data_IF_128649910546
#
_entry.id   IF_128649910546
#
_cell.length_a   1.000
_cell.length_b   1.000
_cell.length_c   1.000
_cell.angle_alpha   90.00
_cell.angle_beta   90.00
_cell.angle_gamma   90.00
#
_symmetry.space_group_name_H-M   'P 1'
#
loop_
_entity.id
_entity.type
_entity.pdbx_description
1 polymer ?
#
# COMPACT_ATOMS: atom_id res chain seq x y z
N UNK A 1 10.85 28.96 -53.92
CA UNK A 1 9.77 28.23 -53.14
C UNK A 1 8.27 29.49 -53.09
N UNK A 2 7.54 29.38 -52.89
CA UNK A 2 6.57 30.39 -52.80
C UNK A 2 6.92 30.54 -51.44
N UNK A 3 6.57 31.73 -50.61
CA UNK A 3 6.35 32.37 -49.42
C UNK A 3 5.08 31.49 -49.09
N UNK A 4 4.41 31.36 -49.61
CA UNK A 4 2.95 30.61 -48.91
C UNK A 4 2.96 29.55 -48.82
N UNK A 5 3.21 28.53 -49.91
CA UNK A 5 3.75 27.09 -49.77
C UNK A 5 4.65 26.92 -48.46
N UNK A 6 5.51 27.72 -48.20
CA UNK A 6 6.57 27.42 -47.37
C UNK A 6 5.70 27.60 -45.72
N UNK A 7 4.99 28.70 -45.90
CA UNK A 7 3.92 28.95 -44.28
C UNK A 7 3.60 27.93 -43.95
N UNK A 8 2.40 26.96 -45.47
CA UNK A 8 1.66 26.03 -45.06
C UNK A 8 2.39 24.64 -44.64
N UNK A 9 3.24 24.43 -45.23
CA UNK A 9 4.36 23.29 -44.76
C UNK A 9 4.46 23.40 -43.45
N UNK A 10 5.31 24.46 -43.06
CA UNK A 10 5.85 24.88 -41.96
C UNK A 10 4.68 24.61 -40.71
N UNK A 11 3.22 25.39 -41.12
CA UNK A 11 2.02 25.22 -40.13
C UNK A 11 1.63 23.98 -40.34
N UNK A 12 1.71 22.64 -41.02
CA UNK A 12 1.09 21.49 -40.87
C UNK A 12 2.01 20.55 -40.38
N UNK A 13 3.60 21.05 -40.22
CA UNK A 13 4.58 20.58 -39.68
C UNK A 13 4.15 21.13 -38.30
N UNK A 14 4.32 22.36 -37.69
CA UNK A 14 3.74 22.62 -36.25
C UNK A 14 2.29 21.80 -35.81
N UNK A 15 1.63 21.77 -36.28
CA UNK A 15 0.34 20.85 -36.03
C UNK A 15 0.38 19.57 -35.90
N UNK A 16 1.02 18.89 -36.88
CA UNK A 16 1.62 17.59 -36.83
C UNK A 16 2.49 17.15 -35.64
N UNK A 17 3.58 17.94 -35.31
CA UNK A 17 4.00 18.03 -34.02
C UNK A 17 3.63 17.56 -33.01
N UNK A 18 2.53 19.12 -32.64
CA UNK A 18 1.64 19.33 -31.78
C UNK A 18 0.71 17.85 -31.66
N UNK A 19 0.23 17.35 -32.35
CA UNK A 19 -0.72 16.17 -32.38
C UNK A 19 0.12 14.98 -32.08
N UNK A 20 1.09 14.97 -32.39
CA UNK A 20 1.86 13.56 -32.08
C UNK A 20 2.64 13.60 -30.76
N UNK A 21 3.02 14.60 -30.12
CA UNK A 21 3.55 14.79 -28.64
C UNK A 21 1.78 14.79 -27.97
N UNK A 22 0.62 15.37 -27.92
CA UNK A 22 -0.04 15.19 -27.37
C UNK A 22 -0.55 13.65 -27.75
N UNK A 23 -0.67 12.82 -28.29
CA UNK A 23 -1.04 11.81 -28.60
C UNK A 23 -0.20 10.96 -27.11
N UNK A 24 1.30 11.12 -27.72
CA UNK A 24 2.19 10.30 -27.04
C UNK A 24 1.93 10.68 -25.38
N UNK A 25 1.70 11.69 -25.35
CA UNK A 25 1.50 11.94 -23.74
C UNK A 25 0.30 11.47 -23.20
N UNK A 26 -0.71 11.78 -23.95
CA UNK A 26 -2.09 10.80 -23.28
C UNK A 26 -1.80 9.27 -23.49
N UNK A 27 -0.94 8.84 -23.93
CA UNK A 27 -0.95 7.02 -24.28
C UNK A 27 -0.11 6.93 -23.14
N UNK A 28 0.98 7.44 -22.84
CA UNK A 28 1.70 7.77 -21.36
C UNK A 28 1.20 7.77 -20.22
N UNK A 29 -0.21 8.65 -20.30
CA UNK A 29 -0.43 8.68 -18.83
C UNK A 29 -2.17 7.62 -19.07
N UNK A 30 -1.83 7.14 -19.86
CA UNK A 30 -3.13 6.33 -19.96
C UNK A 30 -2.83 4.85 -19.64
N UNK A 31 -1.49 4.26 -20.44
CA UNK A 31 -0.95 3.58 -20.31
C UNK A 31 -0.54 2.69 -18.29
N UNK A 32 -1.20 1.70 -17.85
CA UNK A 32 -1.08 1.44 -16.30
C UNK A 32 0.26 1.20 -16.23
N UNK A 33 1.19 2.33 -15.66
CA UNK A 33 2.17 1.61 -14.89
C UNK A 33 1.65 1.17 -13.39
N UNK A 34 2.75 -0.44 -13.47
CA UNK A 34 2.70 -1.24 -12.48
C UNK A 34 3.09 0.07 -11.40
N UNK A 35 2.00 0.65 -10.71
CA UNK A 35 2.28 1.47 -9.25
C UNK A 35 3.85 0.76 -8.47
N UNK A 36 5.12 1.17 -8.36
CA UNK A 36 5.67 1.52 -8.23
C UNK A 36 6.17 0.30 -7.24
N UNK A 37 6.72 -1.09 -7.32
CA UNK A 37 6.72 -1.96 -6.21
C UNK A 37 5.83 -2.89 -6.16
N UNK A 38 4.54 -2.30 -6.52
CA UNK A 38 3.35 -3.27 -6.33
C UNK A 38 2.67 -4.22 -7.36
N UNK A 39 2.63 -5.15 -7.05
CA UNK A 39 1.70 -6.06 -8.28
C UNK A 39 2.90 -6.99 -8.51
N UNK A 40 3.47 -7.51 -7.51
CA UNK A 40 4.31 -8.90 -8.08
C UNK A 40 4.62 -9.36 -6.72
N UNK A 41 6.00 -10.57 -6.38
CA UNK A 41 6.06 -11.21 -5.81
C UNK A 41 7.71 -10.63 -5.20
N UNK A 42 7.38 -10.18 -3.76
CA UNK A 42 8.62 -9.09 -3.20
C UNK A 42 9.09 -10.33 -2.47
N UNK A 43 10.73 -10.56 -2.30
CA UNK A 43 11.87 -10.96 -0.99
C UNK A 43 11.72 -9.74 -0.12
N UNK A 44 11.25 -10.21 0.91
CA UNK A 44 11.34 -9.10 2.78
C UNK A 44 12.02 -9.84 3.11
N UNK A 45 12.55 -10.29 4.74
CA UNK A 45 13.20 -10.41 5.58
C UNK A 45 12.45 -11.71 5.80
N UNK A 46 13.47 -12.11 7.01
CA UNK A 46 13.55 -13.72 7.47
C UNK A 46 12.37 -13.94 8.18
N UNK A 47 11.89 -14.88 8.26
CA UNK A 47 10.25 -15.39 8.91
C UNK A 47 10.52 -15.31 10.41
N UNK A 48 12.09 -15.27 10.89
CA UNK A 48 12.38 -15.29 12.66
C UNK A 48 12.89 -14.19 12.85
N UNK A 49 12.79 -12.89 12.16
CA UNK A 49 12.85 -11.44 12.39
C UNK A 49 11.88 -10.61 12.14
N UNK A 50 10.45 -11.59 12.16
CA UNK A 50 8.90 -11.21 12.14
C UNK A 50 8.85 -11.88 13.59
N UNK A 51 8.95 -10.76 14.66
CA UNK A 51 8.32 -10.36 15.82
C UNK A 51 7.03 -10.74 16.47
N UNK A 52 6.46 -11.34 17.41
CA UNK A 52 4.79 -11.21 17.81
C UNK A 52 4.75 -10.17 18.39
N UNK A 53 5.63 -9.13 19.13
CA UNK A 53 5.30 -8.29 19.79
C UNK A 53 5.22 -6.98 18.97
N UNK A 54 5.89 -6.78 17.56
CA UNK A 54 5.85 -5.56 16.78
C UNK A 54 5.21 -5.78 15.36
N UNK A 55 5.12 -4.42 14.73
CA UNK A 55 4.57 -4.17 13.36
C UNK A 55 5.94 -4.15 12.74
N UNK A 56 6.96 -4.92 11.83
CA UNK A 56 7.82 -4.72 11.04
C UNK A 56 7.44 -4.34 9.55
N UNK A 57 7.94 -2.98 9.30
CA UNK A 57 7.51 -2.12 8.24
C UNK A 57 8.61 -2.38 6.93
N UNK A 58 8.09 -3.22 5.79
CA UNK A 58 8.55 -3.24 4.85
C UNK A 58 8.48 -2.08 3.23
N UNK A 59 9.18 -1.43 3.21
CA UNK A 59 9.08 -0.20 2.20
C UNK A 59 9.12 -0.86 0.90
N UNK A 60 9.43 -1.70 0.60
CA UNK A 60 9.10 -2.06 -0.98
C UNK A 60 8.33 -3.13 -1.10
N UNK A 61 7.68 -3.76 -0.47
CA UNK A 61 6.10 -3.84 -0.37
C UNK A 61 5.26 -3.07 0.32
N UNK A 62 5.32 -2.09 1.27
CA UNK A 62 4.23 -0.96 1.23
C UNK A 62 3.47 -1.74 1.92
N UNK A 63 4.08 -2.33 3.15
CA UNK A 63 3.45 -3.84 4.27
C UNK A 63 3.85 -3.65 5.44
N UNK A 64 3.04 -3.83 6.55
CA UNK A 64 3.54 -4.27 7.67
C UNK A 64 3.51 -6.31 7.66
N UNK A 65 4.61 -6.48 8.31
CA UNK A 65 4.51 -7.63 8.67
C UNK A 65 4.50 -8.32 10.29
N UNK A 66 3.40 -8.76 10.49
CA UNK A 66 3.19 -9.48 11.92
C UNK A 66 2.90 -10.74 11.85
N UNK A 67 3.06 -10.85 13.11
CA UNK A 67 3.08 -12.47 13.62
C UNK A 67 1.91 -12.62 14.41
N UNK A 68 1.29 -13.05 14.19
CA UNK A 68 -0.14 -14.08 14.84
C UNK A 68 -0.82 -15.10 14.90
N UNK A 69 -0.80 -15.86 15.96
CA UNK A 69 -0.70 -16.81 16.33
C UNK A 69 0.13 -18.20 15.50
N UNK A 70 1.49 -17.45 15.14
CA UNK A 70 2.47 -17.61 15.03
C UNK A 70 2.56 -18.10 13.24
N UNK A 71 1.36 -17.31 12.66
CA UNK A 71 1.89 -17.05 11.28
C UNK A 71 2.12 -15.82 10.66
N UNK A 72 2.89 -15.32 9.67
CA UNK A 72 3.29 -14.18 9.62
C UNK A 72 1.77 -13.29 8.36
N UNK A 73 1.60 -12.68 9.10
CA UNK A 73 0.74 -11.64 7.79
C UNK A 73 1.40 -10.35 7.28
N UNK A 74 1.24 -10.05 6.25
CA UNK A 74 0.93 -8.79 5.90
C UNK A 74 0.10 -8.25 5.44
N UNK A 75 0.27 -6.83 6.11
CA UNK A 75 -0.93 -5.72 5.93
C UNK A 75 -0.42 -5.00 5.27
N UNK A 76 -1.44 -4.23 4.13
CA UNK A 76 -1.29 -2.91 3.36
C UNK A 76 -0.96 -2.04 4.64
N UNK A 77 -0.14 -1.24 4.13
CA UNK A 77 -0.45 0.26 4.95
C UNK A 77 -1.20 1.68 4.69
N UNK A 78 -1.86 1.10 2.99
CA UNK A 78 -3.39 1.57 2.98
C UNK A 78 -4.70 1.48 4.06
N UNK A 79 -4.98 2.46 4.62
CA UNK A 79 -5.94 2.62 5.20
C UNK A 79 -7.40 2.63 4.26
N UNK A 80 -8.44 1.27 4.94
CA UNK A 80 -9.46 1.20 4.23
C UNK A 80 -10.36 2.40 3.78
N UNK A 81 -10.41 3.27 4.84
CA UNK A 81 -11.31 4.36 5.03
C UNK A 81 -10.95 5.53 3.74
N UNK A 82 -10.46 5.76 3.48
CA UNK A 82 -9.91 6.63 2.54
C UNK A 82 -8.16 7.12 1.59
N UNK A 83 -7.16 5.50 1.93
CA UNK A 83 -6.11 5.40 1.07
C UNK A 83 -5.11 5.80 2.39
N UNK A 84 -5.44 6.46 2.90
CA UNK A 84 -4.18 7.13 3.62
C UNK A 84 -3.17 6.04 4.75
N UNK A 85 -2.09 6.48 4.75
CA UNK A 85 -1.32 5.92 5.08
C UNK A 85 -1.33 5.36 6.67
N UNK A 86 -1.39 4.21 7.03
CA UNK A 86 -1.85 3.91 8.61
C UNK A 86 -0.16 3.40 9.39
N UNK A 87 0.25 4.07 10.40
CA UNK A 87 1.13 4.04 10.80
C UNK A 87 1.29 2.76 12.21
N UNK A 88 2.14 2.29 12.55
CA UNK A 88 2.19 1.26 14.13
C UNK A 88 2.74 2.11 14.85
N UNK A 89 2.08 2.18 15.50
CA UNK A 89 2.52 3.19 16.81
C UNK A 89 3.11 1.67 18.35
N UNK A 90 4.37 2.17 18.51
CA UNK A 90 5.08 1.02 19.47
C UNK A 90 4.41 1.48 20.33
N UNK A 91 4.02 2.48 21.56
CA UNK A 91 3.79 2.73 22.66
C UNK A 91 2.17 1.87 22.81
N UNK A 92 1.37 2.40 21.93
CA UNK A 92 0.05 1.60 22.01
C UNK A 92 -0.02 0.02 22.40
N UNK A 93 1.02 -0.51 20.54
CA UNK A 93 0.94 -1.62 19.93
C UNK A 93 -0.15 -1.84 19.19
N UNK A 94 -0.32 -0.58 18.69
CA UNK A 94 -1.79 -0.75 17.16
C UNK A 94 -1.77 0.58 16.23
N UNK A 95 -2.00 -0.32 15.02
CA UNK A 95 -1.75 0.86 13.96
C UNK A 95 -2.74 1.88 13.81
N UNK A 96 -2.28 2.79 13.22
CA UNK A 96 -3.28 4.51 13.69
C UNK A 96 -3.23 4.79 12.20
N UNK A 97 -4.71 5.85 11.97
CA UNK A 97 -4.52 6.27 10.78
C UNK A 97 -4.82 7.97 11.15
N UNK A 98 -3.71 8.78 10.87
CA UNK A 98 -3.37 10.38 11.65
C UNK A 98 -5.11 10.76 10.83
N UNK A 99 -5.06 10.52 9.82
CA UNK A 99 -6.34 11.42 8.66
C UNK A 99 -7.67 11.53 9.69
N UNK A 100 -8.04 10.40 9.88
CA UNK A 100 -8.87 10.52 10.41
C UNK A 100 -9.90 9.59 11.74
N UNK A 101 -8.61 9.29 12.75
CA UNK A 101 -8.69 8.73 13.65
C UNK A 101 -9.19 7.25 13.34
N UNK A 102 -8.91 6.41 12.44
CA UNK A 102 -9.01 4.64 12.33
C UNK A 102 -8.01 3.80 13.62
N UNK A 103 -8.17 2.95 14.08
CA UNK A 103 -7.79 2.25 14.76
C UNK A 103 -7.60 0.86 14.33
N UNK A 104 -6.55 0.07 14.57
CA UNK A 104 -6.54 -1.25 14.35
C UNK A 104 -5.75 -1.90 15.01
N UNK A 105 -5.82 -2.77 15.46
CA UNK A 105 -5.16 -4.03 16.27
C UNK A 105 -4.14 -4.75 15.48
N UNK A 106 -2.92 -5.34 16.31
CA UNK A 106 -1.93 -5.80 15.64
C UNK A 106 -2.49 -7.34 14.33
N UNK A 107 -3.32 -7.46 14.18
CA UNK A 107 -4.11 -8.25 13.28
C UNK A 107 -3.83 -7.26 11.86
N UNK A 108 -4.78 -5.93 12.33
CA UNK A 108 -5.29 -5.15 11.44
C UNK A 108 -6.72 -5.39 11.48
N UNK A 109 -7.65 -5.72 12.66
CA UNK A 109 -9.07 -5.42 12.88
C UNK A 109 -9.21 -4.34 13.35
N UNK A 110 -10.33 -3.39 13.15
CA UNK A 110 -11.04 -1.98 13.34
C UNK A 110 -11.07 -1.93 14.93
N UNK A 111 -10.54 -1.65 15.70
CA UNK A 111 -10.81 -1.00 17.11
C UNK A 111 -11.92 0.07 16.86
N UNK A 112 -11.60 0.96 16.32
CA UNK A 112 -12.17 2.24 16.32
C UNK A 112 -11.81 3.34 14.77
N UNK A 113 -12.82 3.96 15.30
CA UNK A 113 -12.96 5.28 13.81
C UNK A 113 -13.50 4.79 12.55
N UNK A 114 -13.61 5.86 11.72
CA UNK A 114 -14.68 5.52 10.32
C UNK A 114 -14.52 4.28 9.26
N UNK A 115 -13.47 3.75 10.00
CA UNK A 115 -12.72 2.66 8.51
C UNK A 115 -13.98 1.61 8.74
N UNK A 116 -14.40 1.17 7.61
CA UNK A 116 -15.58 0.19 6.80
C UNK A 116 -15.39 -1.30 7.57
N UNK A 117 -13.73 -1.67 7.24
CA UNK A 117 -13.00 -2.76 7.46
C UNK A 117 -11.50 -2.84 7.86
N UNK A 118 -11.27 -3.68 8.06
CA UNK A 118 -9.86 -4.31 8.56
C UNK A 118 -8.82 -3.86 7.60
N UNK A 119 -7.42 -3.69 7.84
CA UNK A 119 -6.23 -3.25 7.04
C UNK A 119 -6.47 -4.33 6.08
N UNK A 120 -6.15 -4.09 4.57
CA UNK A 120 -6.23 -5.22 3.83
C UNK A 120 -4.75 -6.04 3.65
N UNK A 121 -4.81 -6.91 3.30
CA UNK A 121 -3.65 -8.23 3.15
C UNK A 121 -3.07 -8.34 1.76
N UNK A 122 -2.20 -8.94 2.27
CA UNK A 122 -1.35 -9.32 1.26
C UNK A 122 -1.02 -11.10 1.41
N UNK A 123 -1.04 -11.74 0.48
CA UNK A 123 -0.70 -13.44 0.56
C UNK A 123 0.93 -13.34 0.92
N UNK A 124 1.21 -14.28 2.16
CA UNK A 124 2.45 -14.58 2.28
C UNK A 124 2.61 -15.97 2.28
N UNK A 125 4.00 -16.12 1.47
CA UNK A 125 4.45 -17.43 1.68
C UNK A 125 5.95 -17.50 2.04
N UNK A 126 6.45 -18.55 2.74
CA UNK A 126 7.90 -18.66 3.66
C UNK A 126 8.75 -19.44 2.82
N UNK A 127 9.72 -18.93 1.98
CA UNK A 127 10.71 -20.13 1.36
C UNK A 127 11.07 -21.05 2.31
N UNK A 128 11.80 -22.05 1.59
CA UNK A 128 12.34 -23.28 2.30
C UNK A 128 13.77 -22.84 2.83
N UNK A 129 14.11 -21.71 2.60
CA UNK A 129 15.64 -20.93 3.36
C UNK A 129 14.88 -19.78 4.05
N UNK A 130 13.79 -19.63 4.36
CA UNK A 130 12.89 -19.12 6.00
C UNK A 130 12.47 -17.59 4.99
N UNK A 131 12.99 -17.13 4.18
CA UNK A 131 12.40 -16.02 3.14
C UNK A 131 11.28 -15.63 3.43
N UNK A 132 10.38 -14.66 4.21
CA UNK A 132 9.12 -14.42 3.92
C UNK A 132 9.03 -13.60 2.09
N UNK A 133 8.31 -13.73 1.44
CA UNK A 133 7.77 -13.56 0.29
C UNK A 133 6.49 -13.18 0.28
N UNK A 134 6.17 -11.81 -0.05
CA UNK A 134 4.73 -10.80 -0.47
C UNK A 134 4.33 -10.73 -1.57
N UNK A 135 3.30 -11.35 -2.00
CA UNK A 135 2.60 -11.25 -3.13
C UNK A 135 1.83 -9.89 -3.01
N UNK A 136 2.23 -8.81 -4.07
CA UNK A 136 1.20 -7.09 -3.95
C UNK A 136 0.65 -7.44 -4.64
N UNK A 137 0.55 -8.62 -5.47
CA UNK A 137 -0.56 -8.32 -7.04
C UNK A 137 -1.72 -9.17 -6.14
N UNK A 138 -1.62 -9.92 -4.86
CA UNK A 138 -2.80 -10.74 -4.81
C UNK A 138 -3.40 -10.09 -3.15
N UNK A 139 -4.88 -9.37 -3.40
CA UNK A 139 -4.74 -8.65 -2.24
C UNK A 139 -6.28 -9.02 -2.01
N UNK A 140 -6.46 -9.74 -0.31
CA UNK A 140 -7.42 -9.59 0.14
C UNK A 140 -8.03 -8.84 0.98
N UNK A 141 -9.40 -8.46 1.07
CA UNK A 141 -9.68 -7.76 2.19
C UNK A 141 -10.17 -7.57 3.27
N UNK A 142 -9.48 -6.94 3.96
CA UNK A 142 -9.48 -6.77 5.48
C UNK A 142 -10.66 -7.31 5.84
N UNK A 143 -10.32 -8.31 7.23
CA UNK A 143 -11.93 -8.73 7.94
C UNK A 143 -13.18 -7.61 8.54
N UNK A 144 -14.57 -7.47 8.44
CA UNK A 144 -15.17 -6.89 8.37
C UNK A 144 -15.65 -6.28 10.29
N UNK A 145 -16.06 -5.31 9.81
CA UNK A 145 -16.17 -4.45 11.57
C UNK A 145 -16.61 -5.50 12.67
N UNK A 146 -16.17 -5.03 14.13
CA UNK A 146 -16.63 -5.94 14.40
C UNK A 146 -16.21 -7.43 14.71
N UNK A 147 -15.19 -7.84 13.89
CA UNK A 147 -14.08 -8.74 13.94
C UNK A 147 -12.98 -8.56 15.31
N UNK A 148 -12.91 -9.47 15.97
CA UNK A 148 -11.76 -9.22 17.31
C UNK A 148 -11.46 -10.86 17.10
N UNK A 149 -10.29 -11.44 16.41
CA UNK A 149 -10.18 -12.56 16.76
C UNK A 149 -8.42 -11.95 17.90
N UNK A 150 -7.81 -11.02 17.71
CA UNK A 150 -6.92 -10.59 19.02
C UNK A 150 -7.64 -9.56 19.68
N UNK A 151 -7.73 -10.06 20.82
CA UNK A 151 -8.13 -9.34 22.07
C UNK A 151 -7.13 -8.56 22.87
N UNK A 152 -6.04 -7.63 22.45
CA UNK A 152 -5.15 -7.56 23.01
C UNK A 152 -5.43 -5.64 22.83
N UNK A 153 -5.63 -5.38 24.65
CA UNK A 153 -6.02 -4.00 24.49
C UNK A 153 -4.79 -2.89 24.08
N UNK A 154 -4.78 -1.56 23.84
CA UNK A 154 -3.81 -0.63 23.42
C UNK A 154 -2.53 -0.80 24.93
N UNK A 155 -1.67 -1.10 24.76
CA UNK A 155 -0.65 -0.56 25.79
C UNK A 155 0.26 0.05 26.23
N UNK A 156 -0.44 1.29 25.96
CA UNK A 156 0.26 2.70 26.11
C UNK A 156 -0.50 3.90 25.47
N UNK A 157 0.06 5.13 25.42
CA UNK A 157 -0.42 5.78 24.87
C UNK A 157 -0.31 5.83 23.20
N UNK A 158 -1.29 6.52 22.47
CA UNK A 158 -1.49 6.94 20.69
C UNK A 158 -0.45 7.78 20.97
N UNK A 159 0.11 7.43 19.16
CA UNK A 159 0.96 8.07 18.63
C UNK A 159 -0.01 9.43 18.07
N UNK A 160 -0.85 9.46 17.68
CA UNK A 160 -1.00 10.62 17.51
C UNK A 160 -2.39 11.55 18.52
N UNK A 161 -2.16 10.95 19.98
CA UNK A 161 -2.38 12.25 20.95
C UNK A 161 -0.88 12.70 21.18
N UNK A 162 0.05 12.18 20.47
CA UNK A 162 1.57 13.15 21.38
C UNK A 162 1.81 14.55 20.72
#
# INVERSE_FOLDING_TARGET
MERRTFLKRMWQAGLGAVTAAGAWTTWDILRTFPEGGLGGVIRTVLDQDVTPEEALYVRTAQTYLTRIDGAVVALWQRCPHLGCRVNWCESAGEFECACHGSFFNRAGEVRAGPAPRGMDRFKVEITVDGIVEVDTGEVAEGAPPGTQTLDEPPRGPGCAEA
#
